data_IF_330103759994
#
_entry.id   IF_330103759994
#
_cell.length_a   1.000
_cell.length_b   1.000
_cell.length_c   1.000
_cell.angle_alpha   90.00
_cell.angle_beta   90.00
_cell.angle_gamma   90.00
#
_symmetry.space_group_name_H-M   'P 1'
#
loop_
_entity.id
_entity.type
_entity.pdbx_description
1 polymer ?
#
# COMPACT_ATOMS: atom_id res chain seq x y z
N UNK A 1 14.17 22.44 -13.98
CA UNK A 1 13.84 22.11 -15.03
C UNK A 1 13.09 20.33 -16.16
N UNK A 2 13.88 19.75 -16.23
CA UNK A 2 13.78 18.50 -16.56
C UNK A 2 13.16 17.40 -15.88
N UNK A 3 12.48 17.32 -14.79
CA UNK A 3 11.76 16.66 -14.25
C UNK A 3 10.61 17.21 -14.51
N UNK A 4 9.89 18.41 -13.72
CA UNK A 4 8.62 19.08 -13.14
C UNK A 4 8.06 19.39 -14.23
N UNK A 5 8.68 19.86 -15.09
CA UNK A 5 8.06 20.93 -16.15
C UNK A 5 7.09 19.85 -17.44
N UNK A 6 7.95 18.68 -17.42
CA UNK A 6 6.75 17.72 -18.21
C UNK A 6 5.76 16.77 -17.54
N UNK A 7 6.04 16.53 -16.01
CA UNK A 7 5.05 15.72 -15.56
C UNK A 7 3.73 16.89 -15.13
N UNK A 8 4.09 18.10 -15.04
CA UNK A 8 3.12 18.98 -14.60
C UNK A 8 2.94 19.28 -15.66
N UNK A 9 2.61 19.32 -16.88
CA UNK A 9 2.11 18.77 -18.28
C UNK A 9 2.01 18.03 -19.03
N UNK A 10 1.47 16.85 -17.80
CA UNK A 10 0.86 15.29 -18.10
C UNK A 10 1.73 14.29 -19.08
N UNK A 11 3.17 14.50 -19.30
CA UNK A 11 3.78 13.82 -20.18
C UNK A 11 5.09 13.24 -18.65
N UNK A 12 5.07 12.34 -19.44
CA UNK A 12 6.01 11.06 -18.63
C UNK A 12 7.71 11.37 -19.08
N UNK A 13 8.42 11.40 -18.00
CA UNK A 13 9.84 11.49 -18.69
C UNK A 13 10.54 10.38 -18.02
N UNK A 14 10.03 9.53 -17.54
CA UNK A 14 10.68 8.28 -15.97
C UNK A 14 11.11 7.13 -17.37
N UNK A 15 10.95 6.77 -18.59
CA UNK A 15 11.40 5.52 -19.32
C UNK A 15 13.13 5.84 -19.06
N UNK A 16 13.94 4.76 -18.74
CA UNK A 16 14.91 4.62 -18.75
C UNK A 16 15.42 5.56 -18.08
N UNK A 17 14.63 5.93 -16.93
CA UNK A 17 15.52 6.87 -15.88
C UNK A 17 15.33 6.09 -15.03
N UNK A 18 16.42 6.46 -13.62
CA UNK A 18 16.94 5.87 -12.35
C UNK A 18 15.53 5.60 -11.54
N UNK A 19 15.05 4.80 -11.49
CA UNK A 19 13.48 4.88 -10.86
C UNK A 19 13.28 5.21 -9.33
N UNK A 20 14.44 5.02 -8.40
CA UNK A 20 13.97 5.17 -6.84
C UNK A 20 14.73 6.86 -6.77
N UNK A 21 15.45 7.45 -7.51
CA UNK A 21 16.26 8.58 -7.17
C UNK A 21 14.78 9.74 -8.11
N UNK A 22 14.48 9.28 -9.13
CA UNK A 22 13.94 10.20 -9.52
C UNK A 22 12.41 10.54 -8.44
N UNK A 23 11.53 9.44 -8.23
CA UNK A 23 10.37 9.33 -7.17
C UNK A 23 11.05 10.17 -5.78
N UNK A 24 12.06 9.60 -5.48
CA UNK A 24 12.98 10.48 -3.83
C UNK A 24 12.68 11.77 -4.51
N UNK A 25 13.19 12.25 -5.64
CA UNK A 25 13.46 14.26 -5.96
C UNK A 25 11.99 14.82 -6.03
N UNK A 26 10.81 13.88 -6.03
CA UNK A 26 9.70 14.67 -6.04
C UNK A 26 9.65 15.46 -4.92
N UNK A 27 9.86 14.65 -4.32
CA UNK A 27 10.00 15.54 -2.50
C UNK A 27 10.58 16.74 -2.39
N UNK A 28 10.73 17.16 -3.47
CA UNK A 28 11.93 18.54 -4.02
C UNK A 28 10.78 19.23 -4.43
N UNK A 29 9.64 18.83 -4.92
CA UNK A 29 8.75 19.38 -5.41
C UNK A 29 7.66 19.83 -4.91
N UNK A 30 7.52 18.90 -3.40
CA UNK A 30 6.61 18.94 -2.54
C UNK A 30 7.07 20.21 -1.65
N UNK A 31 7.79 20.39 -1.29
CA UNK A 31 8.53 21.29 -0.45
C UNK A 31 8.43 22.95 -1.24
N UNK A 32 8.73 22.57 -2.49
CA UNK A 32 8.83 24.06 -3.48
C UNK A 32 6.90 24.52 -3.31
N UNK A 33 6.31 23.40 -3.62
CA UNK A 33 4.77 23.45 -3.46
C UNK A 33 4.40 23.89 -2.34
N UNK A 34 4.66 24.01 -0.95
CA UNK A 34 4.10 24.00 0.11
C UNK A 34 5.10 25.85 0.23
N UNK A 35 6.62 26.05 0.52
CA UNK A 35 6.84 27.26 0.26
C UNK A 35 6.11 28.50 -0.65
N UNK A 36 6.26 28.05 -2.14
CA UNK A 36 5.74 28.98 -3.44
C UNK A 36 4.18 29.09 -3.51
N UNK A 37 3.99 27.85 -3.06
CA UNK A 37 2.15 28.09 -3.51
C UNK A 37 2.12 27.77 -4.69
N UNK A 38 3.40 27.02 -5.73
CA UNK A 38 3.03 27.44 -7.40
C UNK A 38 2.42 25.95 -7.48
N UNK A 39 1.46 25.78 -8.11
CA UNK A 39 0.68 24.71 -8.31
C UNK A 39 0.97 23.42 -9.46
N UNK A 40 2.02 24.27 -10.40
CA UNK A 40 3.16 23.89 -11.45
C UNK A 40 3.63 22.16 -10.26
N UNK A 41 3.74 22.43 -9.06
CA UNK A 41 4.67 21.41 -8.37
C UNK A 41 3.58 20.25 -7.80
N UNK A 42 2.88 20.67 -7.54
CA UNK A 42 1.48 19.86 -6.81
C UNK A 42 0.94 18.92 -8.01
N UNK A 43 0.99 19.31 -8.95
CA UNK A 43 0.70 19.06 -10.38
C UNK A 43 1.51 17.92 -11.02
N UNK A 44 2.81 18.28 -10.94
CA UNK A 44 3.84 17.17 -11.24
C UNK A 44 3.58 16.16 -10.40
N UNK A 45 3.87 16.28 -9.01
CA UNK A 45 3.34 14.89 -8.41
C UNK A 45 2.52 14.19 -8.64
N UNK A 46 1.38 14.62 -8.64
CA UNK A 46 0.06 14.02 -8.84
C UNK A 46 0.58 13.19 -10.38
N UNK A 47 0.94 13.51 -11.26
CA UNK A 47 0.91 13.28 -12.49
C UNK A 47 2.06 12.13 -12.24
N UNK A 48 3.16 12.68 -11.57
CA UNK A 48 4.27 11.23 -11.36
C UNK A 48 3.68 10.28 -10.24
N UNK A 49 2.41 10.49 -9.42
CA UNK A 49 2.07 9.06 -8.82
C UNK A 49 1.30 8.29 -10.06
N UNK A 50 0.13 8.93 -10.67
CA UNK A 50 -0.90 8.31 -11.56
C UNK A 50 0.54 7.50 -12.80
N UNK A 51 1.52 8.25 -12.86
CA UNK A 51 1.93 7.28 -14.24
C UNK A 51 2.99 6.01 -12.95
N UNK A 52 3.42 6.07 -12.07
CA UNK A 52 3.79 5.09 -11.21
C UNK A 52 3.06 4.35 -10.80
N UNK A 53 1.36 4.54 -10.51
CA UNK A 53 0.68 3.55 -10.22
C UNK A 53 -0.28 2.69 -11.27
N UNK A 54 -0.25 3.55 -12.49
CA UNK A 54 -1.16 2.60 -13.30
C UNK A 54 0.01 2.07 -14.60
N UNK A 55 1.61 2.68 -14.49
CA UNK A 55 2.03 2.44 -15.60
C UNK A 55 3.52 1.11 -15.64
N UNK A 56 4.15 1.68 -13.87
CA UNK A 56 5.52 1.45 -13.56
C UNK A 56 5.25 -0.35 -12.53
N UNK A 57 3.99 0.08 -11.90
CA UNK A 57 4.00 -0.84 -10.33
C UNK A 57 3.55 -2.76 -10.33
N UNK A 58 4.40 -3.11 -10.26
CA UNK A 58 3.90 -4.74 -9.53
C UNK A 58 2.71 -4.67 -8.68
N UNK A 59 2.02 -5.99 -8.62
CA UNK A 59 0.84 -5.62 -7.48
C UNK A 59 1.42 -5.64 -6.12
N UNK A 60 2.69 -5.85 -5.52
CA UNK A 60 3.30 -5.74 -4.46
C UNK A 60 3.36 -3.96 -4.12
N UNK A 61 3.03 -3.16 -5.11
CA UNK A 61 3.49 -1.84 -4.77
C UNK A 61 4.75 -1.44 -5.33
N UNK A 62 6.00 -2.36 -5.56
CA UNK A 62 7.08 -2.11 -6.24
C UNK A 62 6.78 -1.84 -7.66
N UNK A 63 8.33 -0.87 -8.23
CA UNK A 63 8.34 -0.55 -9.62
C UNK A 63 10.10 -0.25 -9.57
N UNK A 64 10.36 -0.62 -11.13
CA UNK A 64 11.57 -0.11 -11.12
C UNK A 64 12.58 -1.73 -11.72
N UNK A 65 12.47 -2.48 -12.27
CA UNK A 65 13.40 -3.81 -12.26
C UNK A 65 14.66 -3.35 -12.84
N UNK A 66 15.65 -3.46 -12.21
CA UNK A 66 17.10 -3.38 -12.68
C UNK A 66 17.32 -1.57 -12.25
N UNK A 67 16.52 -0.98 -11.13
CA UNK A 67 16.55 0.00 -10.92
C UNK A 67 16.26 1.20 -11.78
N UNK A 68 15.14 0.78 -12.55
CA UNK A 68 15.04 1.60 -13.94
C UNK A 68 13.48 1.56 -14.68
N UNK A 69 13.27 2.73 -14.53
CA UNK A 69 11.59 2.78 -14.94
C UNK A 69 11.14 2.33 -16.35
N UNK A 70 10.49 1.54 -16.53
CA UNK A 70 10.78 0.79 -17.95
C UNK A 70 9.25 1.46 -19.18
N UNK A 71 9.18 1.26 -19.99
CA UNK A 71 8.45 2.02 -21.12
C UNK A 71 7.33 1.29 -21.35
N UNK A 72 6.55 2.27 -20.43
CA UNK A 72 4.61 1.81 -20.57
C UNK A 72 4.28 1.03 -21.58
N UNK A 73 3.35 0.13 -21.15
CA UNK A 73 2.53 -0.25 -22.64
C UNK A 73 3.57 -1.43 -23.57
N UNK A 74 4.89 -1.90 -23.27
CA UNK A 74 5.65 -3.17 -23.98
C UNK A 74 5.56 -3.98 -22.98
N UNK A 75 4.99 -4.60 -22.18
CA UNK A 75 4.97 -5.68 -21.24
C UNK A 75 6.35 -5.81 -20.37
N UNK A 76 7.00 -4.95 -20.54
CA UNK A 76 8.49 -5.03 -19.38
C UNK A 76 8.29 -5.59 -18.24
N UNK A 77 7.39 -5.23 -17.66
CA UNK A 77 7.13 -6.12 -16.37
C UNK A 77 7.14 -7.19 -16.65
N UNK A 78 6.31 -7.92 -17.40
CA UNK A 78 6.20 -9.35 -17.20
C UNK A 78 7.63 -9.98 -17.66
N UNK A 79 8.01 -9.50 -19.08
CA UNK A 79 9.61 -9.82 -19.33
C UNK A 79 10.84 -9.51 -18.27
N UNK A 80 10.51 -9.03 -17.27
CA UNK A 80 11.39 -9.28 -15.92
C UNK A 80 11.72 -10.21 -15.09
N UNK A 81 9.98 -10.31 -14.90
CA UNK A 81 9.75 -11.99 -14.10
C UNK A 81 11.18 -13.12 -14.48
N UNK A 82 11.32 -12.84 -16.02
CA UNK A 82 12.51 -13.96 -16.21
C UNK A 82 13.70 -13.57 -16.72
N UNK A 83 14.07 -12.46 -16.59
CA UNK A 83 15.43 -11.33 -16.94
C UNK A 83 16.05 -10.63 -15.96
N UNK A 84 15.63 -10.59 -14.48
CA UNK A 84 15.98 -9.81 -13.46
C UNK A 84 15.80 -10.65 -12.42
N UNK A 85 16.33 -10.60 -11.15
CA UNK A 85 15.52 -10.98 -9.73
C UNK A 85 15.80 -9.55 -9.06
N UNK A 86 16.07 -8.46 -9.77
CA UNK A 86 16.10 -7.13 -9.25
C UNK A 86 14.70 -6.63 -9.30
N UNK A 87 14.03 -6.73 -9.23
CA UNK A 87 12.71 -6.49 -9.15
C UNK A 87 12.32 -4.86 -8.44
N UNK A 88 12.73 -4.72 -7.75
CA UNK A 88 12.13 -3.69 -6.68
C UNK A 88 13.65 -3.16 -5.28
N UNK A 89 13.89 -2.28 -5.73
CA UNK A 89 15.05 -2.15 -4.85
C UNK A 89 14.12 -1.46 -3.11
N UNK A 90 14.09 -2.34 -2.45
CA UNK A 90 12.65 -1.95 -1.22
C UNK A 90 13.14 -1.31 -0.33
N UNK A 91 14.17 -0.84 0.22
CA UNK A 91 14.05 0.28 0.67
C UNK A 91 13.98 1.66 0.27
N UNK A 92 14.96 1.76 -0.46
CA UNK A 92 14.36 3.23 -0.94
C UNK A 92 13.36 3.65 -1.60
N UNK A 93 12.95 2.40 -2.38
CA UNK A 93 11.87 2.81 -2.95
C UNK A 93 10.36 2.79 -2.29
N UNK A 94 10.34 1.92 -1.39
CA UNK A 94 9.25 2.22 -0.19
C UNK A 94 9.30 3.50 0.46
N UNK A 95 10.78 3.86 0.97
CA UNK A 95 11.02 5.42 1.64
C UNK A 95 10.13 6.43 0.07
N UNK A 96 10.67 6.16 -0.95
CA UNK A 96 10.19 6.85 -1.99
C UNK A 96 8.60 7.40 -2.53
N UNK A 97 7.96 6.18 -2.04
CA UNK A 97 6.42 5.79 -2.18
C UNK A 97 5.62 6.68 -1.29
N UNK A 98 6.20 6.21 0.20
CA UNK A 98 5.41 6.41 1.53
C UNK A 98 5.82 7.94 1.47
N UNK A 99 6.96 8.78 0.95
CA UNK A 99 7.17 10.47 1.34
C UNK A 99 6.27 10.44 -0.23
N UNK A 100 6.10 10.31 -1.26
CA UNK A 100 4.93 10.84 -2.08
C UNK A 100 3.62 10.95 -1.64
N UNK A 101 2.93 9.81 -1.62
CA UNK A 101 1.85 9.71 -0.55
C UNK A 101 1.24 10.54 0.17
N UNK A 102 2.45 10.64 1.64
CA UNK A 102 2.15 11.84 2.64
C UNK A 102 2.11 12.77 2.16
N UNK A 103 2.29 13.69 0.88
CA UNK A 103 2.63 14.50 0.83
C UNK A 103 1.26 15.12 -0.06
N UNK A 104 1.15 14.27 -0.91
CA UNK A 104 -0.12 14.15 -1.75
C UNK A 104 -1.40 14.25 -0.52
N UNK A 105 -1.97 13.29 -0.06
CA UNK A 105 -2.67 13.24 1.02
C UNK A 105 -2.65 14.51 1.65
N UNK A 106 -1.50 15.25 2.03
CA UNK A 106 -1.69 16.81 3.00
C UNK A 106 -2.25 17.66 2.15
N UNK A 107 -1.98 17.87 0.50
CA UNK A 107 -2.36 18.75 -0.46
C UNK A 107 -3.70 18.52 -1.23
N UNK A 108 -4.21 17.19 -1.29
CA UNK A 108 -4.83 16.72 -2.04
C UNK A 108 -6.77 17.44 -1.30
N UNK A 109 -6.94 18.36 -1.94
CA UNK A 109 -9.01 18.69 -2.03
C UNK A 109 -9.93 17.53 -2.29
N UNK A 110 -9.13 16.67 -3.17
CA UNK A 110 -10.00 15.56 -3.51
C UNK A 110 -10.19 14.53 -3.25
N UNK A 111 -11.45 14.16 -2.59
CA UNK A 111 -11.29 12.30 -1.60
C UNK A 111 -11.31 11.21 -2.17
N UNK A 112 -11.16 11.28 -3.32
CA UNK A 112 -10.92 9.95 -4.30
C UNK A 112 -9.61 10.02 -4.21
N UNK A 113 -9.12 11.05 -4.91
CA UNK A 113 -7.14 11.24 -5.14
C UNK A 113 -6.68 10.94 -3.59
N UNK A 114 -7.42 11.65 -2.46
CA UNK A 114 -6.96 10.71 -0.71
C UNK A 114 -7.13 9.79 -0.69
N UNK A 115 -7.88 8.97 -1.22
CA UNK A 115 -8.15 7.59 -0.54
C UNK A 115 -7.12 6.72 -1.69
N UNK A 116 -7.13 7.07 -2.43
CA UNK A 116 -5.97 6.50 -4.18
C UNK A 116 -4.41 6.67 -2.89
N UNK A 117 -3.98 7.54 -2.66
CA UNK A 117 -3.36 7.89 -2.02
C UNK A 117 -2.66 6.92 -0.88
N UNK A 118 -3.69 7.05 -0.23
CA UNK A 118 -3.78 5.79 0.78
C UNK A 118 -3.80 4.59 0.85
N UNK A 119 -4.32 4.45 -0.57
CA UNK A 119 -4.60 2.75 -1.10
C UNK A 119 -3.02 2.45 -1.12
N UNK A 120 -2.17 3.53 -1.85
CA UNK A 120 -0.98 2.83 -2.76
C UNK A 120 0.30 2.68 -1.32
N UNK A 121 -0.29 3.70 -0.33
CA UNK A 121 0.80 3.65 0.93
C UNK A 121 0.39 2.43 1.33
N UNK A 122 -0.24 1.99 2.04
CA UNK A 122 -1.00 0.93 2.42
C UNK A 122 -0.32 -0.73 1.87
N UNK A 123 -0.58 -0.55 0.38
CA UNK A 123 0.21 -1.57 -0.87
C UNK A 123 1.51 -1.97 -0.20
N UNK A 124 1.97 -0.51 -0.47
CA UNK A 124 3.50 -0.16 -0.04
C UNK A 124 3.69 -0.92 1.77
N UNK A 125 3.25 -0.74 2.39
CA UNK A 125 3.29 -1.07 3.38
C UNK A 125 3.11 -2.25 3.89
N UNK A 126 2.53 -3.21 3.65
CA UNK A 126 2.32 -4.76 3.92
C UNK A 126 2.84 -5.67 2.90
N UNK A 127 3.36 -5.18 1.41
CA UNK A 127 3.28 -5.88 0.77
C UNK A 127 5.43 -5.72 0.35
N UNK A 128 5.82 -4.75 1.03
CA UNK A 128 7.25 -4.62 0.77
C UNK A 128 7.94 -3.85 1.95
N UNK A 129 7.70 -3.14 2.87
CA UNK A 129 8.05 -2.94 4.19
C UNK A 129 8.35 -4.20 5.45
N UNK A 130 7.22 -4.65 5.45
CA UNK A 130 6.69 -5.71 6.03
C UNK A 130 7.60 -6.48 5.44
N UNK A 131 7.33 -6.89 4.26
CA UNK A 131 7.95 -8.11 3.60
C UNK A 131 9.26 -8.60 3.89
N UNK A 132 10.34 -6.95 4.47
CA UNK A 132 11.81 -6.87 4.74
C UNK A 132 12.23 -7.93 6.14
N UNK A 133 11.39 -7.78 6.89
CA UNK A 133 11.46 -8.20 8.18
C UNK A 133 12.15 -9.28 8.25
N UNK A 134 13.65 -9.47 8.45
CA UNK A 134 14.35 -10.16 8.51
C UNK A 134 13.70 -11.53 9.75
N UNK A 135 13.67 -12.95 9.79
CA UNK A 135 13.49 -13.76 10.47
C UNK A 135 14.25 -13.79 11.78
N UNK A 136 15.42 -13.48 11.66
CA UNK A 136 16.34 -13.15 12.94
C UNK A 136 16.58 -11.83 13.36
N UNK A 137 17.21 -11.77 14.36
CA UNK A 137 17.37 -10.35 14.84
C UNK A 137 18.75 -9.75 14.50
N UNK A 138 19.25 -10.13 13.51
CA UNK A 138 20.48 -9.21 13.36
C UNK A 138 20.37 -8.00 12.41
N UNK A 139 19.40 -7.89 12.28
CA UNK A 139 18.90 -6.44 10.87
C UNK A 139 19.01 -6.78 10.27
N UNK A 140 19.07 -7.97 9.33
CA UNK A 140 19.42 -8.17 8.02
C UNK A 140 18.13 -7.98 7.04
N UNK A 141 18.27 -7.52 5.94
CA UNK A 141 17.12 -7.16 5.28
C UNK A 141 17.33 -7.25 3.46
N UNK A 142 16.45 -7.64 2.92
CA UNK A 142 16.52 -8.07 1.54
C UNK A 142 16.56 -6.72 0.64
N UNK A 143 17.40 -6.63 0.24
CA UNK A 143 18.09 -5.36 -0.93
C UNK A 143 16.76 -4.96 -1.81
N UNK A 144 16.43 -6.69 -2.84
CA UNK A 144 15.56 -6.23 -3.39
C UNK A 144 14.79 -7.28 -3.12
N UNK A 145 13.40 -7.01 -3.74
CA UNK A 145 11.95 -7.55 -3.61
C UNK A 145 12.33 -8.31 -5.26
N UNK A 146 11.96 -9.71 -5.09
CA UNK A 146 12.27 -10.67 -6.30
C UNK A 146 11.00 -11.17 -6.49
N UNK A 147 10.40 -11.18 -7.99
CA UNK A 147 9.24 -11.38 -8.40
C UNK A 147 9.37 -12.63 -9.36
N UNK A 148 10.39 -13.64 -9.61
CA UNK A 148 10.23 -14.07 -10.50
C UNK A 148 9.51 -15.58 -10.04
N UNK A 149 9.34 -16.32 -11.06
CA UNK A 149 8.48 -17.52 -11.13
C UNK A 149 8.78 -18.82 -10.19
N UNK A 150 9.98 -18.54 -9.28
CA UNK A 150 10.32 -19.23 -8.14
C UNK A 150 11.14 -18.31 -7.46
N UNK A 151 10.84 -17.48 -6.62
CA UNK A 151 11.59 -16.53 -5.75
C UNK A 151 12.11 -16.66 -4.74
N UNK A 152 13.36 -16.40 -4.06
CA UNK A 152 13.24 -16.18 -2.66
C UNK A 152 13.83 -15.04 -1.85
N UNK A 153 14.05 -14.43 -0.61
CA UNK A 153 14.06 -13.95 -0.12
C UNK A 153 16.23 -13.55 0.38
N UNK A 154 16.63 -12.87 -0.35
CA UNK A 154 18.05 -13.20 -0.15
C UNK A 154 18.12 -11.64 0.51
N UNK A 155 18.83 -12.07 1.98
CA UNK A 155 19.37 -11.35 3.34
C UNK A 155 20.55 -11.42 2.66
N UNK A 156 20.96 -9.28 3.35
CA UNK A 156 22.12 -9.10 2.88
C UNK A 156 23.17 -8.58 4.14
N UNK A 157 23.99 -9.42 4.37
CA UNK A 157 24.89 -9.22 5.56
C UNK A 157 25.60 -7.72 5.57
N UNK A 158 25.85 -7.42 4.59
CA UNK A 158 27.00 -5.83 4.03
C UNK A 158 25.20 -4.83 3.94
N UNK A 159 25.44 -4.08 5.02
CA UNK A 159 24.46 -3.01 5.01
C UNK A 159 25.17 -2.24 4.13
N UNK A 160 23.84 -1.35 2.69
CA UNK A 160 24.27 -0.58 2.03
C UNK A 160 23.91 0.54 2.32
N UNK A 161 24.49 1.79 2.64
CA UNK A 161 24.37 3.02 2.97
C UNK A 161 23.06 4.05 2.84
N UNK A 162 22.67 3.41 1.72
CA UNK A 162 21.76 4.61 1.17
C UNK A 162 20.53 3.65 1.87
N UNK A 163 20.30 2.30 1.92
CA UNK A 163 19.06 1.30 2.47
C UNK A 163 19.04 1.09 3.65
N UNK A 164 20.06 1.13 4.26
CA UNK A 164 19.93 0.83 5.44
C UNK A 164 19.17 2.78 5.98
N UNK A 165 19.16 3.49 5.45
CA UNK A 165 19.38 4.95 6.48
C UNK A 165 17.87 4.86 5.51
N UNK A 166 17.38 4.63 4.31
CA UNK A 166 16.12 4.94 4.15
C UNK A 166 14.75 3.92 4.91
N UNK A 167 15.02 2.61 5.17
CA UNK A 167 14.56 1.51 5.61
C UNK A 167 14.40 2.15 6.99
N UNK A 168 15.28 2.50 8.00
CA UNK A 168 14.92 2.82 9.07
C UNK A 168 13.89 4.25 9.04
N UNK A 169 14.17 5.27 8.75
CA UNK A 169 13.44 5.98 7.85
C UNK A 169 11.63 6.17 7.49
N UNK A 170 11.67 4.93 6.74
CA UNK A 170 10.44 4.43 6.31
C UNK A 170 9.90 3.63 7.91
N UNK A 171 10.25 3.26 8.15
CA UNK A 171 9.79 2.60 9.69
C UNK A 171 9.66 3.28 10.46
N UNK A 172 10.60 4.26 10.68
CA UNK A 172 10.44 5.51 11.94
C UNK A 172 8.92 6.51 11.66
N UNK A 173 8.89 6.79 9.93
CA UNK A 173 7.67 7.39 9.63
C UNK A 173 6.54 6.81 9.92
N UNK A 174 6.45 5.06 9.71
CA UNK A 174 4.88 4.65 9.85
C UNK A 174 4.07 5.26 10.84
N UNK A 175 4.50 5.93 11.84
CA UNK A 175 3.15 6.58 12.60
C UNK A 175 2.74 7.90 11.89
N UNK A 176 3.31 8.80 11.17
CA UNK A 176 3.12 10.18 10.55
C UNK A 176 1.88 9.67 9.66
N UNK A 177 1.53 8.19 9.07
CA UNK A 177 0.61 8.13 8.18
C UNK A 177 -0.32 7.90 8.70
N UNK A 178 -0.21 7.49 9.62
CA UNK A 178 -2.00 6.83 10.42
C UNK A 178 -2.88 7.61 10.65
N UNK A 179 -2.57 8.68 11.12
CA UNK A 179 -3.66 9.90 10.92
C UNK A 179 -3.21 11.44 10.70
N UNK A 180 -3.98 12.08 9.62
CA UNK A 180 -3.49 13.41 9.20
C UNK A 180 -4.72 14.22 9.87
N UNK A 181 -4.27 15.76 10.27
CA UNK A 181 -5.48 16.51 11.41
C UNK A 181 -5.76 17.98 10.10
N UNK A 182 -6.88 18.00 10.21
CA UNK A 182 -7.68 19.26 9.78
C UNK A 182 -8.14 20.46 10.84
N UNK A 183 -7.74 21.95 10.11
CA UNK A 183 -9.30 22.58 10.83
C UNK A 183 -9.81 21.83 11.54
N UNK A 184 -10.93 21.27 10.62
CA UNK A 184 -12.41 20.74 10.96
C UNK A 184 -12.37 19.58 11.82
N UNK A 185 -11.31 18.76 11.42
CA UNK A 185 -10.91 17.33 12.87
C UNK A 185 -9.86 16.45 12.29
N UNK A 186 -10.07 15.34 12.37
CA UNK A 186 -9.26 14.12 11.69
C UNK A 186 -9.59 12.97 10.96
N UNK A 187 -8.40 12.74 9.87
CA UNK A 187 -8.65 11.95 9.08
C UNK A 187 -8.03 10.74 9.20
N UNK A 188 -8.27 9.49 9.44
CA UNK A 188 -7.97 8.42 9.88
C UNK A 188 -7.39 7.56 8.67
N UNK A 189 -6.00 7.12 7.90
CA UNK A 189 -5.48 6.99 6.84
C UNK A 189 -5.41 5.64 7.15
N UNK A 190 -4.78 4.72 7.61
CA UNK A 190 -4.10 3.89 8.08
C UNK A 190 -4.84 2.99 9.19
N UNK A 191 -5.12 1.81 9.40
CA UNK A 191 -5.54 0.98 10.56
C UNK A 191 -4.91 0.10 10.82
N UNK A 192 -4.29 0.71 12.31
CA UNK A 192 -3.02 -0.37 12.48
C UNK A 192 -4.21 -0.35 14.36
N UNK A 193 -3.86 -1.11 15.72
CA UNK A 193 -3.67 -1.14 16.84
C UNK A 193 -3.20 0.34 16.89
N UNK A 194 -3.82 1.69 17.82
CA UNK A 194 -2.72 2.73 18.14
C UNK A 194 -3.67 3.61 18.83
N UNK A 195 -3.44 5.00 19.29
CA UNK A 195 -3.58 5.63 19.85
C UNK A 195 -3.21 7.21 19.90
N UNK A 196 -3.82 8.10 19.02
CA UNK A 196 -3.66 9.69 19.07
C UNK A 196 -4.22 10.68 20.01
N UNK A 197 -3.73 11.80 20.27
CA UNK A 197 -4.05 12.66 21.30
C UNK A 197 -3.97 14.27 20.75
N UNK A 198 -5.26 14.86 20.24
CA UNK A 198 -4.51 16.36 19.65
C UNK A 198 -5.34 17.22 20.35
N UNK A 199 -5.27 18.76 20.23
CA UNK A 199 -6.20 19.91 20.02
C UNK A 199 -7.71 19.88 19.27
N UNK A 200 -8.58 19.95 19.37
CA UNK A 200 -9.49 20.87 18.40
C UNK A 200 -10.50 22.01 19.05
N UNK A 201 -9.83 22.94 18.92
CA UNK A 201 -10.04 24.68 19.68
C UNK A 201 -9.52 24.63 20.92
N UNK A 202 -10.31 24.19 22.16
CA UNK A 202 -9.86 24.41 23.40
C UNK A 202 -9.78 23.15 24.40
N UNK A 203 -10.56 22.15 23.51
CA UNK A 203 -10.00 20.65 23.76
C UNK A 203 -9.56 19.35 23.31
N UNK A 204 -9.01 18.60 24.14
CA UNK A 204 -8.03 17.99 23.83
C UNK A 204 -8.43 16.65 24.06
N UNK A 205 -8.91 15.71 22.72
CA UNK A 205 -9.07 14.57 22.26
C UNK A 205 -8.24 13.56 22.31
N UNK A 206 -8.80 11.94 22.76
CA UNK A 206 -7.75 11.33 22.49
C UNK A 206 -9.13 10.19 21.43
N UNK A 207 -8.35 9.84 20.60
CA UNK A 207 -8.77 8.71 19.68
C UNK A 207 -7.95 6.82 20.14
N UNK A 208 -8.54 6.15 20.34
CA UNK A 208 -7.82 5.05 20.14
C UNK A 208 -8.54 3.91 19.33
N UNK A 209 -7.74 3.26 17.94
CA UNK A 209 -7.60 2.62 17.23
C UNK A 209 -7.54 0.99 17.77
N UNK A 210 -8.38 0.11 17.83
CA UNK A 210 -8.37 -1.58 18.02
C UNK A 210 -8.92 -1.97 16.56
N UNK A 211 -7.74 -3.28 16.02
CA UNK A 211 -8.57 -3.59 15.12
C UNK A 211 -7.33 -5.10 15.27
N UNK A 212 -7.59 -6.12 14.47
CA UNK A 212 -6.70 -7.17 14.06
C UNK A 212 -6.24 -6.78 12.16
N UNK A 213 -6.70 -5.95 12.13
CA UNK A 213 -6.87 -5.28 10.74
C UNK A 213 -5.43 -5.17 9.72
N UNK A 214 -5.13 -6.27 8.59
CA UNK A 214 -5.73 -6.69 7.61
C UNK A 214 -6.04 -8.00 7.79
N UNK A 215 -6.04 -8.55 9.01
CA UNK A 215 -6.35 -9.91 8.91
C UNK A 215 -7.87 -10.54 9.55
N UNK A 216 -8.43 -9.58 9.89
CA UNK A 216 -10.18 -8.71 10.41
C UNK A 216 -10.70 -7.92 9.33
N UNK A 217 -11.63 -7.63 9.27
CA UNK A 217 -12.62 -6.64 8.41
C UNK A 217 -12.79 -5.63 9.43
N UNK A 218 -12.53 -5.53 10.65
CA UNK A 218 -13.13 -4.52 11.77
C UNK A 218 -12.23 -3.76 12.44
N UNK A 219 -12.48 -2.60 12.36
CA UNK A 219 -11.56 -1.61 12.87
C UNK A 219 -12.61 -0.56 14.40
N UNK A 220 -12.43 -0.55 15.63
CA UNK A 220 -12.99 -0.04 16.12
C UNK A 220 -12.35 1.22 16.59
N UNK A 221 -13.27 2.24 17.06
CA UNK A 221 -12.47 3.51 17.94
C UNK A 221 -13.49 4.15 18.39
N UNK A 222 -12.28 4.51 19.92
CA UNK A 222 -13.00 4.79 20.61
C UNK A 222 -12.77 6.08 21.16
N UNK A 223 -13.65 7.02 21.30
CA UNK A 223 -13.24 8.34 21.52
C UNK A 223 -13.23 9.18 22.65
N UNK A 224 -12.61 9.62 23.23
CA UNK A 224 -12.20 10.26 24.64
C UNK A 224 -11.94 12.12 24.37
N UNK A 225 -13.08 12.65 23.88
CA UNK A 225 -12.92 14.21 24.25
C UNK A 225 -13.39 14.49 25.64
N UNK A 226 -12.45 15.68 26.14
CA UNK A 226 -12.40 16.26 27.61
C UNK A 226 -13.52 17.15 27.59
N UNK A 227 -14.91 17.36 26.92
CA UNK A 227 -15.38 18.15 26.72
C UNK A 227 -16.54 17.42 25.40
N UNK A 228 -17.66 18.08 25.62
CA UNK A 228 -18.60 17.78 24.36
C UNK A 228 -18.46 18.80 23.07
N UNK A 229 -17.69 18.01 22.19
CA UNK A 229 -16.98 19.08 20.88
C UNK A 229 -17.43 18.39 19.64
N UNK A 230 -17.84 19.60 18.91
CA UNK A 230 -18.31 19.28 17.20
C UNK A 230 -16.49 19.00 16.56
N UNK A 231 -16.52 18.34 15.57
CA UNK A 231 -15.24 18.02 14.58
C UNK A 231 -15.73 16.95 13.44
N UNK A 232 -15.04 16.54 12.80
CA UNK A 232 -14.86 15.66 11.50
C UNK A 232 -14.11 14.94 12.18
N UNK A 233 -14.38 13.79 12.07
CA UNK A 233 -13.88 12.12 11.97
C UNK A 233 -13.87 11.50 9.85
N UNK A 234 -12.93 11.90 9.45
CA UNK A 234 -13.12 11.05 8.04
C UNK A 234 -12.46 10.28 7.90
N UNK A 235 -13.08 8.54 7.49
CA UNK A 235 -12.38 6.99 7.76
C UNK A 235 -12.47 6.80 5.86
N UNK A 236 -10.91 6.32 5.79
CA UNK A 236 -10.52 5.96 4.25
C UNK A 236 -11.30 5.09 4.07
N UNK A 237 -12.08 4.62 2.78
CA UNK A 237 -12.49 3.47 2.27
C UNK A 237 -11.46 3.21 1.33
N UNK A 238 -10.45 1.94 1.38
CA UNK A 238 -9.94 1.34 0.08
C UNK A 238 -10.39 0.92 -1.11
N UNK A 239 -10.27 1.32 -2.08
CA UNK A 239 -10.53 0.79 -3.44
C UNK A 239 -11.12 -0.73 -3.77
N UNK A 240 -9.91 -1.19 -3.05
CA UNK A 240 -10.28 -2.53 -3.45
C UNK A 240 -11.03 -3.35 -2.23
N UNK A 241 -12.01 -2.61 -1.54
CA UNK A 241 -13.04 -3.37 -0.58
C UNK A 241 -14.00 -4.25 -1.50
N UNK A 242 -14.67 -5.38 -1.06
CA UNK A 242 -15.23 -5.93 -2.21
C UNK A 242 -16.84 -5.63 -2.30
N UNK A 243 -17.15 -4.53 -1.50
CA UNK A 243 -18.44 -4.02 -0.97
C UNK A 243 -18.59 -2.37 -0.41
N UNK A 244 -19.73 -2.07 -0.52
CA UNK A 244 -19.56 -0.66 0.37
C UNK A 244 -19.15 -0.82 1.83
N UNK A 245 -18.36 -0.44 2.56
CA UNK A 245 -18.01 -0.48 3.68
C UNK A 245 -18.98 -0.20 5.02
N UNK A 246 -18.88 -0.48 5.79
CA UNK A 246 -20.44 -0.06 6.58
C UNK A 246 -19.65 0.50 8.28
N UNK A 247 -20.45 1.75 8.18
CA UNK A 247 -19.83 2.27 9.64
C UNK A 247 -21.24 2.41 10.59
N UNK A 248 -20.87 2.05 11.66
CA UNK A 248 -21.96 2.38 13.11
C UNK A 248 -20.88 3.12 14.36
N UNK A 249 -21.92 3.94 14.80
CA UNK A 249 -22.00 4.63 16.00
C UNK A 249 -22.63 4.35 16.90
N UNK A 250 -22.24 4.01 18.35
CA UNK A 250 -22.53 3.04 19.40
C UNK A 250 -23.40 2.10 19.17
N UNK A 251 -22.66 1.29 18.04
CA UNK A 251 -23.62 0.15 17.72
C UNK A 251 -24.93 0.45 16.77
N UNK A 252 -25.26 1.67 16.15
CA UNK A 252 -26.43 2.04 15.33
C UNK A 252 -25.69 2.22 13.80
N UNK A 253 -25.84 1.89 12.70
CA UNK A 253 -25.40 1.92 11.46
C UNK A 253 -25.61 3.44 11.01
N UNK A 254 -24.76 4.22 10.66
CA UNK A 254 -25.11 5.23 10.23
C UNK A 254 -24.10 5.54 8.45
N UNK A 255 -23.40 5.45 7.81
CA UNK A 255 -23.01 5.45 6.62
C UNK A 255 -22.81 3.76 5.76
N UNK A 256 -23.14 3.91 4.48
CA UNK A 256 -22.52 2.89 3.69
C UNK A 256 -21.71 3.16 2.42
N UNK A 257 -20.75 3.18 2.67
CA UNK A 257 -19.58 4.32 1.85
C UNK A 257 -18.43 3.66 0.58
N UNK A 258 -19.04 3.80 -0.62
CA UNK A 258 -18.14 2.87 -1.78
C UNK A 258 -16.76 2.80 -1.36
N UNK A 259 -16.22 2.08 -1.57
CA UNK A 259 -14.72 1.68 -2.67
C UNK A 259 -14.15 3.05 -3.21
N UNK A 260 -13.00 3.12 -2.57
CA UNK A 260 -12.18 4.54 -2.64
C UNK A 260 -12.55 5.80 -3.30
N UNK A 261 -13.50 5.92 -1.39
CA UNK A 261 -13.61 7.13 -1.05
C UNK A 261 -13.42 7.64 0.25
N UNK A 262 -14.29 8.48 1.19
CA UNK A 262 -14.10 9.06 2.54
C UNK A 262 -15.14 8.95 3.01
N UNK A 263 -15.33 7.72 4.47
CA UNK A 263 -16.51 7.87 4.65
C UNK A 263 -16.21 9.26 6.08
N UNK A 264 -17.00 10.27 5.70
CA UNK A 264 -17.70 11.49 6.81
C UNK A 264 -18.17 11.09 7.80
N UNK A 265 -17.93 11.45 9.17
CA UNK A 265 -18.90 11.94 9.86
C UNK A 265 -18.62 12.80 10.70
N UNK A 266 -19.48 14.12 10.57
CA UNK A 266 -19.68 15.32 11.16
C UNK A 266 -20.62 14.98 12.09
N UNK A 267 -20.10 15.16 13.56
CA UNK A 267 -20.81 15.28 14.86
C UNK A 267 -20.73 15.78 15.46
N UNK A 268 -21.25 15.93 17.27
CA UNK A 268 -20.83 16.13 18.17
C UNK A 268 -20.61 15.00 18.92
N UNK A 269 -19.26 15.33 19.26
CA UNK A 269 -19.08 13.71 20.13
C UNK A 269 -18.42 14.24 21.79
N UNK A 270 -18.87 13.13 22.46
CA UNK A 270 -18.82 12.83 23.85
C UNK A 270 -17.91 11.23 24.27
N UNK A 271 -17.39 11.34 25.10
CA UNK A 271 -16.70 10.72 26.13
C UNK A 271 -17.26 9.40 25.95
N UNK A 272 -16.24 8.25 25.17
CA UNK A 272 -16.79 7.60 25.38
C UNK A 272 -17.53 6.79 23.80
N UNK A 273 -17.71 7.78 23.29
CA UNK A 273 -18.39 7.44 21.74
C UNK A 273 -17.52 6.22 21.44
N UNK A 274 -17.78 5.40 20.04
CA UNK A 274 -17.41 4.06 19.88
C UNK A 274 -18.06 4.79 18.25
N UNK A 275 -17.24 4.20 17.03
CA UNK A 275 -17.28 4.25 15.82
C UNK A 275 -16.39 2.73 15.61
N UNK A 276 -17.59 2.04 14.87
CA UNK A 276 -16.61 0.90 13.73
C UNK A 276 -17.45 0.93 12.39
N UNK A 277 -16.27 0.56 12.33
CA UNK A 277 -15.92 0.34 10.74
C UNK A 277 -15.17 -1.12 10.17
N UNK A 278 -16.48 -1.54 9.11
CA UNK A 278 -16.16 -2.70 8.35
C UNK A 278 -15.65 -2.54 6.86
N UNK A 279 -14.38 -3.34 6.67
CA UNK A 279 -14.60 -3.38 5.35
C UNK A 279 -14.50 -4.72 4.35
N UNK A 280 -15.23 -5.34 3.84
CA UNK A 280 -15.58 -6.26 3.40
C UNK A 280 -14.05 -6.56 2.44
N UNK A 281 -13.50 -7.33 2.52
CA UNK A 281 -12.35 -8.02 1.94
C UNK A 281 -12.97 -9.22 1.33
N UNK A 282 -12.36 -9.62 -0.12
CA UNK A 282 -12.24 -10.76 -0.94
C UNK A 282 -10.77 -10.50 -1.64
N UNK A 283 -11.03 -11.71 -2.47
CA UNK A 283 -10.28 -12.24 -3.31
C UNK A 283 -10.20 -11.90 -4.65
N UNK A 284 -9.00 -11.22 -4.84
CA UNK A 284 -9.13 -10.63 -6.57
C UNK A 284 -7.57 -11.15 -7.02
N UNK A 285 -7.89 -10.75 -8.47
CA UNK A 285 -6.84 -10.97 -9.68
C UNK A 285 -6.60 -9.69 -10.07
N UNK A 286 -4.65 -8.96 -9.74
CA UNK A 286 -4.04 -8.27 -10.86
C UNK A 286 -3.39 -8.45 -11.42
N UNK A 287 -3.59 -8.25 -12.45
CA UNK A 287 -2.80 -8.62 -14.66
C UNK A 287 -1.70 -7.82 -13.50
N UNK A 288 -0.71 -8.06 -14.44
CA UNK A 288 1.21 -7.80 -14.13
C UNK A 288 1.29 -6.83 -14.80
N UNK A 289 1.02 -6.21 -15.93
CA UNK A 289 0.75 -5.42 -16.96
C UNK A 289 -0.67 -5.74 -18.35
N UNK A 290 -0.52 -4.35 -19.17
CA UNK A 290 -2.08 -4.31 -19.73
C UNK A 290 -1.66 -5.19 -21.68
N UNK A 291 -0.43 -5.69 -21.27
CA UNK A 291 0.05 -6.81 -22.18
C UNK A 291 -0.01 -8.45 -21.80
N UNK A 292 -0.14 -8.53 -20.62
CA UNK A 292 -0.19 -10.09 -20.21
C UNK A 292 -1.17 -10.17 -18.79
N UNK A 293 -2.74 -9.68 -19.67
CA UNK A 293 -4.16 -9.56 -18.44
C UNK A 293 -4.05 -11.17 -18.03
N UNK A 294 -3.55 -12.12 -18.54
CA UNK A 294 -3.58 -13.60 -17.77
C UNK A 294 -2.84 -14.15 -17.10
N UNK A 295 -1.70 -12.69 -16.67
CA UNK A 295 -0.65 -12.96 -15.81
C UNK A 295 -0.93 -12.31 -14.61
N UNK A 296 -1.53 -12.54 -13.29
CA UNK A 296 -1.57 -12.10 -12.69
C UNK A 296 -1.22 -12.68 -11.06
N UNK A 297 -1.59 -11.81 -10.16
CA UNK A 297 -1.19 -11.67 -8.45
C UNK A 297 -2.57 -11.78 -7.76
N UNK A 298 -2.34 -12.75 -7.19
CA UNK A 298 -3.69 -13.03 -6.04
C UNK A 298 -3.46 -12.27 -4.67
N UNK A 299 -4.85 -11.21 -4.68
CA UNK A 299 -4.75 -9.81 -3.62
C UNK A 299 -5.33 -10.51 -2.98
N UNK A 300 -5.84 -10.08 -1.23
CA UNK A 300 -6.93 -10.21 -0.46
C UNK A 300 -6.44 -8.56 0.21
N UNK A 301 -7.82 -7.73 0.23
CA UNK A 301 -7.39 -6.63 1.06
C UNK A 301 -6.50 -6.16 -0.06
N UNK A 302 -5.50 -5.55 1.13
CA UNK A 302 -4.08 -4.83 1.06
C UNK A 302 -3.17 -5.68 0.51
N UNK A 303 -3.77 -6.66 0.70
CA UNK A 303 -2.22 -8.13 0.79
C UNK A 303 -2.18 -8.89 -0.39
N UNK A 304 -0.65 -8.89 -0.86
CA UNK A 304 -0.74 -9.42 -1.71
C UNK A 304 -0.11 -11.70 -1.40
N UNK A 305 -0.89 -12.09 -1.78
CA UNK A 305 -1.05 -13.50 -2.01
C UNK A 305 0.38 -14.13 -2.63
N UNK A 306 1.05 -15.27 -1.92
CA UNK A 306 2.05 -15.98 -3.19
C UNK A 306 1.95 -17.33 -2.27
N UNK A 307 2.06 -18.00 -3.46
CA UNK A 307 2.34 -19.63 -3.04
C UNK A 307 3.90 -19.82 -2.57
N UNK A 308 3.54 -20.98 -1.66
CA UNK A 308 4.95 -21.55 -0.56
C UNK A 308 5.39 -22.77 -1.18
N UNK A 309 6.99 -22.79 -1.50
CA UNK A 309 7.66 -23.77 -1.77
C UNK A 309 7.20 -24.06 -3.02
N UNK A 310 7.17 -23.79 -4.08
CA UNK A 310 6.16 -24.21 -5.54
C UNK A 310 7.53 -25.72 -5.74
N UNK A 311 7.19 -26.28 -6.29
CA UNK A 311 7.98 -27.73 -6.86
C UNK A 311 8.18 -27.42 -8.18
N UNK A 312 7.61 -26.23 -9.05
CA UNK A 312 7.40 -26.56 -10.55
C UNK A 312 7.20 -24.46 -10.19
N UNK A 313 7.74 -23.90 -11.02
CA UNK A 313 7.27 -22.59 -11.56
C UNK A 313 5.66 -22.88 -11.95
N UNK A 314 4.63 -21.75 -11.33
CA UNK A 314 3.34 -22.08 -11.37
C UNK A 314 3.09 -20.76 -11.82
N UNK A 315 3.93 -20.08 -12.89
CA UNK A 315 3.53 -18.92 -13.70
C UNK A 315 3.00 -19.06 -15.35
N UNK A 316 3.48 -20.61 -15.49
CA UNK A 316 2.66 -21.35 -16.31
C UNK A 316 1.32 -22.40 -16.54
N UNK A 317 1.23 -22.42 -15.42
CA UNK A 317 -0.04 -23.01 -14.81
C UNK A 317 -1.03 -22.41 -14.77
N UNK A 318 -1.87 -22.79 -15.71
CA UNK A 318 -3.89 -22.54 -15.53
C UNK A 318 -4.20 -21.95 -14.17
N UNK A 319 -4.18 -21.49 -13.08
CA UNK A 319 -5.05 -21.90 -11.96
C UNK A 319 -6.06 -21.43 -12.31
N UNK A 320 -7.10 -22.26 -11.08
CA UNK A 320 -8.52 -21.86 -11.06
C UNK A 320 -8.78 -20.98 -10.20
N UNK A 321 -7.85 -20.05 -9.64
CA UNK A 321 -7.97 -18.62 -8.82
C UNK A 321 -8.44 -17.59 -9.17
N UNK A 322 -9.58 -17.23 -8.26
CA UNK A 322 -9.56 -17.27 -6.53
C UNK A 322 -10.95 -18.08 -6.55
N UNK A 323 -11.65 -18.55 -6.75
CA UNK A 323 -12.98 -19.30 -6.68
C UNK A 323 -12.84 -20.65 -5.82
N UNK A 324 -11.34 -21.14 -6.15
CA UNK A 324 -11.32 -22.47 -5.43
C UNK A 324 -10.37 -22.46 -3.78
N UNK A 325 -10.35 -21.80 -3.51
CA UNK A 325 -9.07 -21.33 -2.55
C UNK A 325 -10.28 -21.90 -1.37
N UNK A 326 -9.27 -22.61 -0.28
CA UNK A 326 -9.86 -23.34 0.84
C UNK A 326 -9.18 -22.50 1.80
N UNK A 327 -9.59 -21.94 2.74
CA UNK A 327 -9.09 -21.11 4.22
C UNK A 327 -8.64 -22.61 5.37
N UNK A 328 -7.65 -22.62 5.69
CA UNK A 328 -6.44 -23.49 6.78
C UNK A 328 -6.32 -23.09 7.61
N UNK A 329 -5.92 -22.24 7.86
CA UNK A 329 -5.15 -21.55 9.14
C UNK A 329 -5.71 -20.01 8.94
N UNK A 330 -4.97 -18.43 10.12
CA UNK A 330 -5.44 -17.47 10.29
C UNK A 330 -4.49 -16.87 8.85
N UNK A 331 -5.12 -16.08 8.35
CA UNK A 331 -4.29 -15.94 6.51
C UNK A 331 -3.81 -17.22 6.23
N UNK A 332 -3.70 -17.99 5.76
CA UNK A 332 -3.57 -19.24 5.08
C UNK A 332 -4.36 -20.12 4.41
N UNK A 333 -4.25 -20.09 3.17
CA UNK A 333 -5.34 -20.71 2.16
C UNK A 333 -4.54 -21.74 1.00
N UNK A 334 -4.98 -22.57 0.61
CA UNK A 334 -4.91 -23.51 0.18
C UNK A 334 -6.05 -23.92 -1.17
N UNK A 335 -4.86 -24.38 -2.10
CA UNK A 335 -5.81 -24.75 -3.59
C UNK A 335 -5.15 -26.13 -4.07
N UNK A 336 -6.28 -27.17 -4.64
CA UNK A 336 -5.86 -28.58 -4.44
C UNK A 336 -5.63 -28.64 -6.50
N UNK A 337 -4.59 -28.41 -6.67
CA UNK A 337 -4.39 -28.62 -8.30
C UNK A 337 -3.66 -29.17 -8.81
N UNK A 338 -4.14 -30.71 -9.78
CA UNK A 338 -3.38 -31.13 -10.38
C UNK A 338 -2.87 -32.35 -9.51
N UNK A 339 -3.53 -32.64 -8.11
CA UNK A 339 -2.83 -33.60 -7.06
C UNK A 339 -1.95 -33.10 -6.36
N UNK A 340 -1.83 -31.82 -5.88
CA UNK A 340 -0.59 -31.11 -5.23
C UNK A 340 -1.61 -30.09 -4.40
N UNK A 341 -1.28 -29.90 -3.17
CA UNK A 341 -1.81 -29.06 -2.57
C UNK A 341 -0.96 -27.42 -2.33
N UNK A 342 -1.29 -26.44 -3.07
CA UNK A 342 -0.71 -25.29 -3.11
C UNK A 342 -0.90 -24.44 -1.77
N UNK A 343 0.02 -24.31 -1.02
CA UNK A 343 -0.36 -22.82 0.75
C UNK A 343 -0.22 -21.81 -0.72
N UNK A 344 -1.48 -20.72 -0.03
CA UNK A 344 -0.86 -19.59 0.01
C UNK A 344 -1.07 -18.87 1.16
N UNK A 345 0.04 -17.63 1.16
CA UNK A 345 0.36 -16.71 2.41
C UNK A 345 0.21 -15.32 2.09
N UNK A 346 0.51 -14.55 2.98
CA UNK A 346 0.46 -13.04 2.24
C UNK A 346 2.15 -12.83 2.23
N UNK A 347 2.61 -12.62 1.63
CA UNK A 347 4.27 -12.21 1.18
C UNK A 347 4.95 -11.92 2.43
N UNK A 348 4.22 -10.95 2.89
CA UNK A 348 4.96 -10.58 4.65
C UNK A 348 5.32 -11.70 5.94
N UNK A 349 4.48 -12.74 5.35
CA UNK A 349 5.13 -13.98 5.97
C UNK A 349 6.08 -14.74 5.67
N UNK A 350 6.40 -14.52 4.30
CA UNK A 350 7.10 -15.26 3.99
C UNK A 350 9.14 -15.08 4.44
N UNK A 351 9.81 -15.57 4.70
CA UNK A 351 11.13 -15.63 5.36
C UNK A 351 11.95 -16.37 4.69
N UNK A 352 12.26 -17.44 4.82
CA UNK A 352 13.31 -18.96 3.87
C UNK A 352 12.73 -19.24 2.88
N UNK A 353 11.20 -19.78 3.02
CA UNK A 353 10.52 -20.64 1.31
C UNK A 353 10.95 -19.55 0.40
N UNK A 354 11.07 -20.97 -0.31
CA UNK A 354 10.85 -19.93 -2.10
C UNK A 354 9.35 -19.69 -1.83
N UNK A 355 8.80 -18.54 -3.46
CA UNK A 355 7.47 -18.11 -3.12
C UNK A 355 7.32 -17.68 -4.66
N UNK A 356 5.53 -18.05 -5.41
CA UNK A 356 5.84 -17.59 -6.55
C UNK A 356 4.84 -16.19 -6.26
N UNK A 357 4.73 -15.42 -7.04
CA UNK A 357 4.35 -14.24 -6.99
C UNK A 357 2.81 -14.00 -8.17
N UNK A 358 3.46 -14.40 -9.04
CA UNK A 358 2.43 -14.26 -10.33
C UNK A 358 2.01 -15.46 -10.90
N UNK A 359 0.74 -15.73 -10.88
CA UNK A 359 0.20 -16.85 -11.68
C UNK A 359 -0.46 -16.60 -13.26
N UNK A 360 -0.34 -17.90 -13.95
CA UNK A 360 -1.56 -18.43 -15.03
C UNK A 360 -2.50 -18.05 -14.76
N UNK A 361 -3.69 -16.90 -15.18
CA UNK A 361 -5.23 -17.28 -14.99
C UNK A 361 -6.10 -18.40 -15.95
N UNK A 362 -6.62 -19.30 -15.31
CA UNK A 362 -7.45 -20.09 -16.28
C UNK A 362 -8.19 -19.53 -16.99
#
# INVERSE_FOLDING_TARGET
>A
AGLFDPLARGKDPFPGQHAYSHVIALSSGASAYLTLGDPKYRDALANAFKLLTTTQQFASGGWGPNETFITPHRGELYDSLATTVDHFETPCGSYAATKLARYLIRTSADPHLTAQYGDNLERVLYNTILAVKSPDSNGDYPYYSTYSPIAEKVYYPKKWPCCSGTLVQTVADYPLNLYFRSPTGLHVNLYASSQITWKQGSSTITLIQNTNYPAEDTITFTLHPDSLINFTLTLRIPAWAAAAASVTINGKPVIKAAPGTLATLRRRWQQGDTVTLTIPQDFRLEPIDDRHPETVALMRGPLQYVALNPTQALDKEPLPLPGSLKHIAPQVFAENYSGRQIIFVPLYQVQNETYTTYFTRA
#
